data_IF_963912504707
#
_entry.id   IF_963912504707
#
_cell.length_a   1.000
_cell.length_b   1.000
_cell.length_c   1.000
_cell.angle_alpha   90.00
_cell.angle_beta   90.00
_cell.angle_gamma   90.00
#
_symmetry.space_group_name_H-M   'P 1'
#
loop_
_entity.id
_entity.type
_entity.pdbx_description
1 polymer ?
#
# COMPACT_ATOMS: atom_id res chain seq x y z
N UNK A 1 3.87 -5.44 6.48
CA UNK A 1 3.15 -5.39 5.85
C UNK A 1 2.37 -6.96 4.91
N UNK A 2 3.83 -7.92 4.66
CA UNK A 2 3.34 -9.43 4.67
C UNK A 2 2.18 -9.58 4.90
N UNK A 3 1.79 -9.61 6.54
CA UNK A 3 0.25 -10.43 6.61
C UNK A 3 -0.86 -9.77 5.86
N UNK A 4 -0.39 -8.46 5.51
CA UNK A 4 -1.61 -8.05 4.48
C UNK A 4 -1.85 -8.80 2.81
N UNK A 5 -0.78 -8.37 2.39
CA UNK A 5 -0.20 -9.10 1.36
C UNK A 5 -1.02 -10.66 0.87
N UNK A 6 -0.33 -11.42 1.90
CA UNK A 6 -0.88 -12.62 2.67
C UNK A 6 -2.70 -12.77 2.65
N UNK A 7 -2.97 -12.06 3.12
CA UNK A 7 -4.59 -11.92 3.25
C UNK A 7 -4.86 -11.70 1.77
N UNK A 8 -4.80 -10.44 0.78
CA UNK A 8 -4.60 -10.08 -0.62
C UNK A 8 -4.65 -11.15 -1.46
N UNK A 9 -3.50 -11.90 -0.97
CA UNK A 9 -3.62 -13.47 -2.15
C UNK A 9 -4.24 -14.50 -2.05
N UNK A 10 -4.47 -14.51 -0.60
CA UNK A 10 -5.96 -15.58 -0.29
C UNK A 10 -7.05 -14.92 -0.68
N UNK A 11 -7.52 -14.02 -0.74
CA UNK A 11 -8.69 -13.13 -1.36
C UNK A 11 -8.58 -13.33 -2.44
N UNK A 12 -8.14 -13.01 -3.34
CA UNK A 12 -7.93 -13.07 -4.76
C UNK A 12 -8.18 -14.22 -5.17
N UNK A 13 -7.26 -15.72 -4.33
CA UNK A 13 -7.21 -17.05 -4.91
C UNK A 13 -9.06 -17.48 -4.28
N UNK A 14 -9.49 -16.75 -4.00
CA UNK A 14 -11.08 -17.13 -3.34
C UNK A 14 -12.36 -16.52 -4.06
N UNK A 15 -11.46 -15.64 -5.42
CA UNK A 15 -12.70 -15.16 -6.43
C UNK A 15 -13.04 -16.49 -7.36
N UNK A 16 -14.05 -16.51 -7.04
CA UNK A 16 -14.95 -17.85 -8.07
C UNK A 16 -15.68 -17.35 -9.79
N UNK A 17 -15.22 -17.76 -10.59
CA UNK A 17 -16.21 -17.29 -11.78
C UNK A 17 -15.00 -16.99 -12.57
N UNK A 18 -15.27 -16.78 -14.00
CA UNK A 18 -14.61 -16.59 -15.71
C UNK A 18 -14.07 -14.72 -14.85
N UNK A 19 -12.77 -14.47 -14.57
CA UNK A 19 -12.26 -13.63 -14.69
C UNK A 19 -10.77 -13.93 -15.32
N UNK A 20 -10.47 -12.58 -16.03
CA UNK A 20 -8.80 -12.58 -16.71
C UNK A 20 -7.85 -12.64 -15.39
N UNK A 21 -6.71 -12.79 -15.33
CA UNK A 21 -5.65 -13.35 -14.50
C UNK A 21 -5.48 -11.95 -13.70
N UNK A 22 -5.35 -10.91 -14.80
CA UNK A 22 -5.51 -9.58 -14.56
C UNK A 22 -6.77 -9.24 -13.51
N UNK A 23 -7.78 -9.37 -13.59
CA UNK A 23 -8.77 -8.77 -12.72
C UNK A 23 -9.27 -9.53 -11.51
N UNK A 24 -8.57 -10.86 -11.62
CA UNK A 24 -8.55 -11.69 -10.49
C UNK A 24 -7.19 -11.32 -9.27
N UNK A 25 -5.75 -11.10 -9.95
CA UNK A 25 -4.71 -10.43 -9.62
C UNK A 25 -4.72 -9.21 -8.96
N UNK A 26 -5.42 -8.31 -9.71
CA UNK A 26 -5.25 -6.78 -9.40
C UNK A 26 -5.06 -6.20 -8.05
N UNK A 27 -5.67 -6.70 -7.18
CA UNK A 27 -5.31 -6.39 -5.74
C UNK A 27 -3.98 -6.60 -4.88
N UNK A 28 -3.77 -7.83 -5.54
CA UNK A 28 -2.45 -8.41 -5.19
C UNK A 28 -1.17 -7.52 -6.09
N UNK A 29 -1.49 -7.57 -7.22
CA UNK A 29 -0.06 -6.57 -7.22
C UNK A 29 -0.12 -5.33 -7.02
N UNK A 30 -0.79 -4.78 -6.81
CA UNK A 30 -1.07 -3.46 -5.88
C UNK A 30 -0.59 -3.16 -4.13
N UNK A 31 -1.06 -4.67 -3.78
CA UNK A 31 -0.26 -4.84 -2.44
C UNK A 31 1.40 -5.35 -2.80
N UNK A 32 1.55 -6.00 -4.00
CA UNK A 32 2.92 -6.65 -3.98
C UNK A 32 3.75 -5.41 -4.47
N UNK A 33 3.46 -4.28 -4.79
CA UNK A 33 3.95 -3.27 -5.61
C UNK A 33 4.23 -2.03 -3.97
N UNK A 34 3.48 -2.14 -3.21
CA UNK A 34 3.31 -1.18 -2.14
C UNK A 34 4.10 -1.88 -1.20
N UNK A 35 4.46 -3.20 -0.95
CA UNK A 35 5.86 -3.66 -0.16
C UNK A 35 6.94 -3.00 -0.36
N UNK A 36 7.72 -3.46 -1.38
CA UNK A 36 9.36 -2.88 -1.54
C UNK A 36 8.56 -1.40 -1.23
N UNK A 37 7.81 -0.53 -1.68
CA UNK A 37 8.15 0.92 -1.87
C UNK A 37 7.94 1.70 -0.62
N UNK A 38 7.13 0.90 0.04
CA UNK A 38 7.13 1.16 2.02
C UNK A 38 8.08 0.59 2.92
N UNK A 39 8.55 -0.63 2.64
CA UNK A 39 10.33 -1.00 2.76
C UNK A 39 11.81 -0.50 2.32
N UNK A 40 11.45 0.60 1.39
CA UNK A 40 12.58 1.08 1.01
C UNK A 40 13.32 2.25 1.76
N UNK A 41 12.17 3.31 2.08
CA UNK A 41 12.65 4.07 3.23
C UNK A 41 13.02 3.57 4.79
N UNK A 42 12.58 2.92 5.16
CA UNK A 42 13.17 2.39 6.47
C UNK A 42 14.61 1.43 6.39
N UNK A 43 14.61 0.75 5.27
CA UNK A 43 15.78 -0.22 4.75
C UNK A 43 16.83 0.69 4.38
N UNK A 44 16.49 2.01 3.73
CA UNK A 44 18.08 2.82 3.89
C UNK A 44 18.44 3.52 4.71
N UNK A 45 17.15 3.69 5.71
CA UNK A 45 17.35 4.44 7.18
C UNK A 45 18.53 3.31 8.08
N UNK A 46 18.26 2.72 7.97
CA UNK A 46 19.09 1.17 8.79
C UNK A 46 20.54 0.74 8.26
N UNK A 47 19.91 0.80 6.89
CA UNK A 47 21.60 0.66 6.12
C UNK A 47 22.56 1.96 6.08
N UNK A 48 21.91 2.93 6.19
CA UNK A 48 22.97 4.20 6.29
C UNK A 48 23.53 4.60 7.44
N UNK A 49 22.53 4.69 8.20
CA UNK A 49 22.67 4.97 9.72
C UNK A 49 23.05 4.26 10.46
N UNK A 50 22.48 3.06 10.38
CA UNK A 50 23.11 1.76 11.38
C UNK A 50 24.44 1.31 11.08
N UNK A 51 23.87 0.91 9.83
CA UNK A 51 25.29 0.38 9.19
C UNK A 51 26.34 1.16 8.75
N UNK A 52 26.60 2.41 8.94
CA UNK A 52 27.20 3.20 8.04
C UNK A 52 27.45 3.43 6.61
N UNK A 53 26.54 2.88 5.64
CA UNK A 53 26.95 2.29 4.53
C UNK A 53 26.67 3.90 3.23
N UNK A 54 28.27 4.37 3.14
CA UNK A 54 28.29 5.67 2.69
C UNK A 54 28.34 6.73 2.92
N UNK A 55 28.40 6.75 4.39
CA UNK A 55 28.28 7.86 5.39
C UNK A 55 29.86 8.64 5.28
N UNK A 56 29.53 10.16 5.07
CA UNK A 56 28.64 10.77 5.58
C UNK A 56 27.97 10.88 3.74
N UNK A 57 28.14 10.62 2.85
CA UNK A 57 28.00 11.68 1.54
C UNK A 57 26.04 10.92 1.43
N UNK A 58 25.72 9.54 1.38
CA UNK A 58 25.03 8.84 1.86
C UNK A 58 23.34 9.30 2.81
N UNK A 59 24.01 10.45 3.17
CA UNK A 59 22.71 11.20 4.68
C UNK A 59 21.61 11.36 3.98
N UNK A 60 20.66 10.59 4.66
CA UNK A 60 19.22 11.98 4.08
C UNK A 60 19.19 12.93 4.87
N UNK A 61 19.42 13.24 5.48
CA UNK A 61 19.21 14.68 6.50
C UNK A 61 20.38 15.33 6.72
N UNK A 62 20.23 16.88 6.52
CA UNK A 62 21.13 18.01 6.92
C UNK A 62 19.85 18.83 7.93
N UNK A 63 21.13 19.76 8.51
CA UNK A 63 20.78 20.29 9.74
C UNK A 63 18.73 19.85 10.51
N UNK A 64 18.39 20.99 11.12
CA UNK A 64 16.79 20.51 12.14
C UNK A 64 15.79 20.18 11.26
N UNK A 65 15.84 19.78 9.92
CA UNK A 65 14.75 19.77 9.18
C UNK A 65 14.07 18.17 9.43
N UNK A 66 12.87 18.74 9.99
CA UNK A 66 11.58 17.48 9.91
C UNK A 66 11.60 16.59 8.57
N UNK A 67 11.85 16.70 7.56
CA UNK A 67 12.01 16.09 5.90
C UNK A 67 13.22 15.89 5.54
N UNK A 68 13.50 14.92 4.63
CA UNK A 68 14.69 15.02 4.28
C UNK A 68 14.96 15.68 3.23
N UNK A 69 16.35 16.17 2.90
CA UNK A 69 16.53 17.55 2.12
C UNK A 69 17.80 17.22 1.00
N UNK A 70 17.96 15.95 1.16
CA UNK A 70 19.17 15.54 -0.03
C UNK A 70 17.68 14.65 -0.98
N UNK A 71 18.47 15.11 -2.16
CA UNK A 71 17.94 14.25 -3.47
C UNK A 71 17.60 12.79 -3.26
N UNK A 72 18.28 12.25 -3.23
CA UNK A 72 18.02 10.44 -2.83
C UNK A 72 16.79 10.38 -1.50
N UNK A 73 17.17 11.18 -0.51
CA UNK A 73 16.28 11.08 0.66
C UNK A 73 14.78 11.75 -0.18
N UNK A 74 14.89 12.90 -0.84
CA UNK A 74 13.77 12.97 -0.90
C UNK A 74 12.81 12.53 -2.33
N UNK A 75 13.62 11.71 -2.48
CA UNK A 75 12.98 10.42 -4.10
C UNK A 75 12.70 9.19 -2.83
N UNK A 76 13.07 8.19 -2.10
CA UNK A 76 12.43 7.73 -1.23
C UNK A 76 11.75 8.14 -0.27
N UNK A 77 11.61 9.12 0.06
CA UNK A 77 10.18 10.20 0.98
C UNK A 77 8.85 9.90 -0.47
N UNK A 78 9.06 10.39 -1.54
CA UNK A 78 7.94 10.39 -2.41
C UNK A 78 7.52 9.08 -2.90
N UNK A 79 8.63 8.04 -3.05
CA UNK A 79 8.22 6.66 -3.29
C UNK A 79 7.75 6.08 -1.80
N UNK A 80 7.69 6.28 -0.61
CA UNK A 80 7.21 5.79 0.34
C UNK A 80 5.75 6.12 0.30
N UNK A 81 5.72 7.35 0.15
CA UNK A 81 3.93 7.34 0.14
C UNK A 81 3.55 7.55 -1.52
N UNK A 82 3.60 7.16 -2.25
CA UNK A 82 3.14 6.34 -3.04
C UNK A 82 2.80 5.13 -2.95
N UNK A 83 3.87 4.60 -2.36
CA UNK A 83 3.77 3.27 -1.89
C UNK A 83 2.48 3.02 -0.90
N UNK A 84 1.79 3.86 -0.06
CA UNK A 84 1.40 4.06 1.23
C UNK A 84 -0.31 3.81 0.15
N UNK A 85 -0.03 4.95 -0.63
CA UNK A 85 -1.58 4.72 -1.97
C UNK A 85 -1.52 3.55 -2.22
N UNK A 86 -1.11 3.07 -2.83
CA UNK A 86 -0.94 1.58 -3.24
C UNK A 86 -1.10 0.77 -2.56
N UNK A 87 -0.83 0.81 -0.95
CA UNK A 87 -0.98 -0.50 0.02
C UNK A 87 -2.63 0.09 0.11
N UNK A 88 -2.86 1.20 -0.09
CA UNK A 88 -4.50 2.03 0.72
C UNK A 88 -5.33 1.19 -0.54
N UNK A 89 -4.99 1.23 -1.96
CA UNK A 89 -5.80 0.65 -3.27
C UNK A 89 -6.09 -0.71 -2.86
N UNK A 90 -5.07 -1.72 -2.77
CA UNK A 90 -4.96 -2.74 -2.69
C UNK A 90 -5.66 -3.49 -1.64
N UNK A 91 -5.75 -2.58 -0.82
CA UNK A 91 -6.38 -3.26 0.32
C UNK A 91 -7.67 -3.35 0.61
N UNK A 92 -8.75 -1.86 -0.20
CA UNK A 92 -9.34 -1.38 -0.68
C UNK A 92 -9.99 -2.23 -1.52
N UNK A 93 -9.57 -3.11 -2.60
CA UNK A 93 -9.68 -3.74 -3.27
C UNK A 93 -9.87 -5.06 -3.14
N UNK A 94 -8.77 -5.49 -2.02
CA UNK A 94 -8.74 -7.14 -1.60
C UNK A 94 -10.06 -7.52 -0.63
N UNK A 95 -10.66 -6.27 -0.12
CA UNK A 95 -11.40 -6.04 0.98
C UNK A 95 -13.30 -6.11 0.19
N UNK A 96 -13.30 -5.72 -0.80
CA UNK A 96 -14.35 -4.97 -1.47
C UNK A 96 -15.34 -4.25 -1.14
N UNK A 97 -14.92 -3.26 0.02
CA UNK A 97 -14.92 -2.09 0.88
C UNK A 97 -16.54 -1.68 0.29
N UNK A 98 -16.09 -0.98 -0.80
CA UNK A 98 -16.82 -0.25 -1.65
C UNK A 98 -18.18 -0.98 -2.21
N UNK A 99 -18.00 -2.29 -2.84
CA UNK A 99 -19.53 -3.04 -2.74
C UNK A 99 -20.08 -3.62 -1.80
N UNK A 100 -19.17 -3.61 -0.31
CA UNK A 100 -20.17 -4.21 0.92
C UNK A 100 -20.45 -2.45 1.28
N UNK A 101 -20.12 -1.55 0.97
CA UNK A 101 -21.20 -0.28 1.23
C UNK A 101 -22.33 0.12 0.26
N UNK A 102 -21.85 0.39 -1.00
CA UNK A 102 -23.25 -0.03 -1.53
C UNK A 102 -24.41 -0.65 -1.34
N UNK A 103 -24.09 -2.25 -1.19
CA UNK A 103 -24.86 -3.20 -0.59
C UNK A 103 -25.52 -2.65 0.87
N UNK A 104 -24.79 -2.43 1.73
CA UNK A 104 -25.78 -1.79 2.91
C UNK A 104 -26.20 -0.10 2.65
N UNK A 105 -25.56 0.61 1.85
CA UNK A 105 -26.35 1.88 1.20
C UNK A 105 -27.68 1.64 0.57
N UNK A 106 -27.86 1.03 -0.49
CA UNK A 106 -28.80 0.67 -1.09
C UNK A 106 -29.97 -0.38 -0.26
N UNK A 107 -29.65 -1.12 0.86
CA UNK A 107 -30.69 -1.67 1.83
C UNK A 107 -31.34 -0.85 2.94
N UNK A 108 -30.70 0.17 2.88
CA UNK A 108 -30.88 1.47 4.03
C UNK A 108 -31.86 2.18 2.84
N UNK A 109 -31.45 2.76 2.00
CA UNK A 109 -32.80 3.39 1.10
C UNK A 109 -33.57 2.28 0.32
N UNK A 110 -33.61 0.89 0.37
CA UNK A 110 -35.07 0.23 0.39
C UNK A 110 -35.35 -0.30 1.50
N UNK A 111 -35.26 0.29 2.47
CA UNK A 111 -36.01 0.21 3.76
C UNK A 111 -37.20 0.95 4.12
N UNK A 112 -37.98 2.01 3.16
CA UNK A 112 -39.11 3.21 3.37
C UNK A 112 -40.14 2.62 2.76
N UNK A 113 -40.33 0.93 2.29
CA UNK A 113 -41.47 0.09 2.31
C UNK A 113 -41.48 -1.11 2.98
N UNK A 114 -42.59 -0.61 3.99
CA UNK A 114 -43.11 -1.70 4.49
C UNK A 114 -44.22 -2.90 4.23
N UNK A 115 -44.08 -4.51 3.97
CA UNK A 115 -44.60 -4.95 3.83
C UNK A 115 -45.34 -5.41 5.20
#
# INVERSE_FOLDING_TARGET
>A
VTNIFQFGWWRCKQRTGELTHWQRWDAAYYLGAAIPMNLGMPLAVVLIYIGEWGYPGSKMWHSSSWMPNTVHGITLYVFKWIGVIFLTIGVLKATQLHTKIQKKWRKLRGKGQPQ
#
